data_IF_971067448639
#
_entry.id   IF_971067448639
#
_cell.length_a   1.000
_cell.length_b   1.000
_cell.length_c   1.000
_cell.angle_alpha   90.00
_cell.angle_beta   90.00
_cell.angle_gamma   90.00
#
_symmetry.space_group_name_H-M   'P 1'
#
loop_
_entity.id
_entity.type
_entity.pdbx_description
1 polymer ?
#
# COMPACT_ATOMS: atom_id res chain seq x y z
N UNK A 1 12.23 -17.80 15.96
CA UNK A 1 10.86 -17.46 15.80
C UNK A 1 10.42 -16.75 13.96
N UNK A 2 9.34 -17.38 14.25
CA UNK A 2 8.66 -16.59 13.20
C UNK A 2 8.18 -14.76 12.67
N UNK A 3 9.07 -14.15 12.25
CA UNK A 3 8.10 -12.88 11.96
C UNK A 3 7.11 -13.00 10.86
N UNK A 4 5.87 -12.26 11.54
CA UNK A 4 4.19 -12.69 11.32
C UNK A 4 4.19 -11.04 10.83
N UNK A 5 3.31 -10.87 9.56
CA UNK A 5 3.44 -9.41 8.71
C UNK A 5 2.17 -9.83 8.17
N UNK A 6 1.13 -8.73 9.16
CA UNK A 6 -0.40 -8.48 8.08
C UNK A 6 -0.12 -7.23 6.92
N UNK A 7 -0.59 -7.28 6.25
CA UNK A 7 -0.80 -6.12 4.70
C UNK A 7 -2.24 -5.48 4.89
N UNK A 8 -2.70 -4.67 5.75
CA UNK A 8 -4.21 -4.08 5.38
C UNK A 8 -3.44 -3.04 3.87
N UNK A 9 -4.03 -3.08 2.92
CA UNK A 9 -3.77 -1.92 1.90
C UNK A 9 -5.40 -1.50 0.63
N UNK A 10 -5.50 -0.33 0.85
CA UNK A 10 -6.30 0.39 0.07
C UNK A 10 -5.78 1.21 -1.25
N UNK A 11 -6.65 1.69 -2.26
CA UNK A 11 -6.51 2.60 -2.77
C UNK A 11 -5.45 4.33 -1.97
N UNK A 12 -6.02 4.43 -1.08
CA UNK A 12 -5.49 5.54 -0.17
C UNK A 12 -3.77 5.42 0.64
N UNK A 13 -4.00 4.06 1.12
CA UNK A 13 -2.88 3.80 1.79
C UNK A 13 -2.51 2.06 2.05
N UNK A 14 -1.34 1.74 2.75
CA UNK A 14 -1.20 0.73 3.11
C UNK A 14 -0.84 0.99 4.70
N UNK A 15 -1.30 -0.06 5.13
CA UNK A 15 -0.90 -0.07 6.69
C UNK A 15 -0.11 -2.01 7.08
N UNK A 16 1.11 -1.56 7.43
CA UNK A 16 2.09 -3.13 7.57
C UNK A 16 2.12 -3.29 9.18
N UNK A 17 1.80 -3.92 9.51
CA UNK A 17 1.58 -4.62 11.03
C UNK A 17 2.71 -5.66 10.89
N UNK A 18 3.90 -5.83 11.77
CA UNK A 18 4.82 -6.86 11.89
C UNK A 18 4.47 -7.14 13.45
N UNK A 19 4.71 -8.73 13.75
CA UNK A 19 4.68 -9.29 15.36
C UNK A 19 6.08 -9.94 15.42
N UNK A 20 6.70 -9.29 16.03
CA UNK A 20 8.13 -10.25 16.22
C UNK A 20 8.38 -10.32 17.45
N UNK A 21 8.15 -11.29 18.51
CA UNK A 21 8.92 -11.37 19.42
C UNK A 21 8.20 -10.68 20.58
N UNK A 22 6.39 -11.03 20.54
CA UNK A 22 5.77 -10.29 21.66
C UNK A 22 5.84 -8.67 21.17
N UNK A 23 6.70 -8.35 20.36
CA UNK A 23 6.80 -6.85 19.88
C UNK A 23 5.35 -6.44 18.54
N UNK A 24 4.93 -5.25 18.53
CA UNK A 24 4.05 -5.11 17.65
C UNK A 24 4.76 -4.16 16.58
N UNK A 25 5.04 -4.04 15.29
CA UNK A 25 5.30 -3.02 14.71
C UNK A 25 4.57 -2.35 13.61
N UNK A 26 4.19 -0.86 13.84
CA UNK A 26 3.19 -0.41 12.34
C UNK A 26 4.27 0.37 11.73
N UNK A 27 4.23 0.06 10.29
CA UNK A 27 4.50 0.95 9.64
C UNK A 27 3.12 1.13 8.35
N UNK A 28 2.96 2.61 8.72
CA UNK A 28 1.79 3.30 7.44
C UNK A 28 2.94 3.77 5.91
N UNK A 29 2.46 3.46 5.02
CA UNK A 29 3.01 4.05 3.67
C UNK A 29 1.40 4.27 3.06
N UNK A 30 1.75 5.88 2.78
CA UNK A 30 0.51 6.58 2.38
C UNK A 30 0.56 6.48 0.17
N UNK A 31 -0.16 5.99 -0.21
CA UNK A 31 -0.11 6.15 -1.47
C UNK A 31 0.13 7.52 -2.35
N UNK A 32 1.29 8.04 -3.09
CA UNK A 32 1.64 8.77 -3.35
C UNK A 32 0.64 9.46 -4.82
N UNK A 33 -0.20 9.13 -4.58
CA UNK A 33 -1.23 9.67 -5.64
C UNK A 33 -1.19 10.45 -4.96
N UNK A 34 -0.97 11.68 -6.06
CA UNK A 34 -0.47 12.92 -6.34
C UNK A 34 -2.24 14.10 -6.19
N UNK A 35 -2.02 14.38 -4.45
CA UNK A 35 -3.88 15.26 -4.89
C UNK A 35 -2.87 16.33 -4.57
N UNK A 36 -2.53 17.09 -6.15
CA UNK A 36 -2.14 18.06 -5.95
C UNK A 36 -3.39 19.35 -5.75
N UNK A 37 -3.22 19.55 -4.46
CA UNK A 37 -3.95 20.38 -3.66
C UNK A 37 -2.76 20.69 -2.59
N UNK A 38 -1.87 20.92 -2.96
CA UNK A 38 -1.18 22.57 -1.97
C UNK A 38 -0.93 23.61 -2.77
N UNK A 39 -2.40 24.54 -2.86
CA UNK A 39 -2.79 25.73 -3.29
C UNK A 39 -1.75 26.40 -2.33
N UNK A 40 -0.53 26.63 -2.38
CA UNK A 40 0.51 28.32 -1.97
C UNK A 40 -0.03 29.12 -2.72
N UNK A 41 -1.29 29.99 -1.94
CA UNK A 41 -1.26 31.11 -2.22
C UNK A 41 -0.54 31.96 -1.36
N UNK A 42 0.81 33.05 -1.87
CA UNK A 42 0.99 34.17 -1.87
C UNK A 42 2.37 34.79 -2.64
N UNK A 43 1.95 35.49 -3.35
CA UNK A 43 3.28 36.70 -3.91
C UNK A 43 3.52 36.73 -5.09
N UNK A 44 2.75 37.14 -6.27
CA UNK A 44 2.69 38.35 -6.96
C UNK A 44 3.47 38.20 -8.39
N UNK A 45 2.81 39.03 -9.20
CA UNK A 45 3.27 39.36 -10.53
C UNK A 45 3.18 38.56 -11.97
N UNK A 46 2.57 38.64 -12.50
CA UNK A 46 2.33 39.08 -14.08
C UNK A 46 2.86 37.89 -14.75
N UNK A 47 2.24 38.54 -16.36
CA UNK A 47 1.98 38.35 -17.38
C UNK A 47 1.92 36.47 -17.80
N UNK A 48 0.78 36.51 -18.44
CA UNK A 48 0.40 36.13 -20.09
C UNK A 48 0.70 34.62 -20.80
N UNK A 49 0.06 34.00 -21.49
CA UNK A 49 -0.02 32.62 -22.47
C UNK A 49 -0.70 31.37 -21.83
N UNK A 50 -1.26 30.88 -22.30
CA UNK A 50 -2.08 30.66 -23.44
C UNK A 50 -2.21 29.47 -23.93
N UNK A 51 -3.69 28.81 -24.12
CA UNK A 51 -3.00 27.08 -24.79
C UNK A 51 -2.15 25.74 -24.01
N UNK A 52 -2.96 25.33 -23.43
CA UNK A 52 -2.32 24.22 -23.57
C UNK A 52 -3.36 22.76 -22.87
N UNK A 53 -4.33 23.10 -23.29
CA UNK A 53 -5.57 21.79 -23.08
C UNK A 53 -4.69 20.95 -24.27
N UNK A 54 -4.79 19.82 -23.84
CA UNK A 54 -5.05 18.50 -25.15
C UNK A 54 -3.59 17.29 -24.85
N UNK A 55 -2.57 17.39 -24.23
CA UNK A 55 -1.32 16.77 -23.47
C UNK A 55 -1.46 16.17 -22.27
N UNK A 56 -1.97 16.62 -21.40
CA UNK A 56 -2.07 15.97 -19.96
C UNK A 56 -2.89 14.81 -19.68
N UNK A 57 -3.55 14.53 -20.29
CA UNK A 57 -4.47 12.95 -19.84
C UNK A 57 -3.68 11.94 -19.66
N UNK A 58 -3.15 11.78 -20.88
CA UNK A 58 -2.26 10.58 -21.32
C UNK A 58 -0.92 10.14 -20.16
N UNK A 59 -0.61 11.85 -19.57
CA UNK A 59 1.05 11.83 -18.77
C UNK A 59 -0.01 11.61 -17.15
N UNK A 60 -0.78 12.31 -17.34
CA UNK A 60 -1.61 11.92 -15.68
C UNK A 60 -1.58 10.62 -15.49
N UNK A 61 -2.62 9.85 -16.57
CA UNK A 61 -2.64 8.27 -16.83
C UNK A 61 -1.26 7.55 -15.92
N UNK A 62 -0.46 7.94 -17.41
CA UNK A 62 0.76 6.93 -17.01
C UNK A 62 1.58 7.45 -15.59
N UNK A 63 1.71 8.61 -15.25
CA UNK A 63 2.18 8.95 -14.02
C UNK A 63 1.15 8.08 -12.59
N UNK A 64 -0.09 8.09 -12.66
CA UNK A 64 -1.01 7.58 -12.01
C UNK A 64 -0.30 5.71 -11.51
N UNK A 65 -0.57 5.14 -12.55
CA UNK A 65 0.01 3.97 -12.80
C UNK A 65 1.20 3.44 -12.62
N UNK A 66 2.60 4.60 -12.60
CA UNK A 66 3.67 4.41 -12.12
C UNK A 66 3.78 4.58 -10.48
N UNK A 67 2.80 5.92 -10.40
CA UNK A 67 3.05 5.97 -8.28
C UNK A 67 2.39 4.39 -7.77
N UNK A 68 1.33 3.84 -8.24
CA UNK A 68 1.22 2.97 -8.07
C UNK A 68 1.74 1.71 -8.20
N UNK A 69 2.20 1.48 -9.24
CA UNK A 69 3.14 0.28 -9.14
C UNK A 69 4.35 0.87 -7.79
N UNK A 70 4.71 1.88 -7.83
CA UNK A 70 5.80 2.49 -7.02
C UNK A 70 5.54 2.22 -5.32
N UNK A 71 4.26 2.71 -4.99
CA UNK A 71 3.44 1.69 -3.81
C UNK A 71 3.26 1.21 -3.76
N UNK A 72 3.14 0.10 -4.53
CA UNK A 72 2.96 -1.54 -4.21
C UNK A 72 4.64 -2.31 -3.78
N UNK A 73 4.84 -1.91 -4.88
CA UNK A 73 7.07 -2.16 -4.56
C UNK A 73 7.04 -1.37 -3.40
N UNK A 74 7.19 -0.53 -2.96
CA UNK A 74 7.12 -0.13 -1.45
C UNK A 74 6.83 -1.21 -0.41
N UNK A 75 5.63 -1.14 -0.66
CA UNK A 75 5.09 -2.43 0.33
C UNK A 75 5.52 -3.93 0.11
N UNK A 76 5.88 -4.43 -0.82
CA UNK A 76 6.58 -5.92 -1.03
C UNK A 76 7.51 -5.68 -0.57
N UNK A 77 8.67 -4.84 -0.87
CA UNK A 77 10.35 -5.02 -0.22
C UNK A 77 9.89 -4.43 1.51
N UNK A 78 8.96 -3.86 1.73
CA UNK A 78 8.48 -3.93 3.40
C UNK A 78 8.43 -5.17 4.05
N UNK A 79 8.10 -5.94 3.36
CA UNK A 79 7.40 -7.41 3.73
C UNK A 79 8.27 -8.30 3.21
N UNK A 80 9.18 -8.37 2.26
CA UNK A 80 9.99 -9.30 1.85
C UNK A 80 10.69 -10.30 3.04
N UNK A 81 11.53 -9.72 4.12
CA UNK A 81 11.63 -10.47 5.50
C UNK A 81 11.10 -11.15 6.34
N UNK A 82 9.94 -10.96 5.79
CA UNK A 82 8.76 -11.86 6.79
C UNK A 82 8.78 -13.34 6.44
N UNK A 83 8.31 -14.03 7.50
CA UNK A 83 8.45 -15.20 7.17
C UNK A 83 6.92 -15.71 7.10
N UNK A 84 5.94 -14.90 7.41
CA UNK A 84 4.25 -15.38 6.91
C UNK A 84 3.59 -13.80 7.05
N UNK A 85 2.47 -14.06 6.12
CA UNK A 85 2.70 -13.11 5.54
C UNK A 85 0.73 -12.87 5.52
N UNK A 86 0.30 -11.74 6.14
CA UNK A 86 -1.47 -11.91 5.81
C UNK A 86 -1.67 -11.00 5.19
N UNK A 87 -2.27 -11.06 3.97
CA UNK A 87 -3.12 -9.92 2.93
C UNK A 87 -4.60 -9.23 3.22
N UNK A 88 -4.59 -8.07 3.37
CA UNK A 88 -6.75 -7.82 3.59
C UNK A 88 -6.61 -6.44 3.19
N UNK A 89 -7.68 -6.35 2.91
CA UNK A 89 -8.20 -5.00 2.16
C UNK A 89 -9.23 -5.12 1.06
N UNK A 90 -9.43 -3.73 0.54
CA UNK A 90 -10.75 -3.50 -0.45
C UNK A 90 -10.16 -4.25 -1.88
N UNK A 91 -10.83 -5.02 -2.32
CA UNK A 91 -11.05 -5.80 -3.57
C UNK A 91 -10.12 -5.52 -4.38
N UNK A 92 -10.05 -4.45 -4.89
CA UNK A 92 -9.18 -4.08 -6.20
C UNK A 92 -7.44 -4.15 -5.97
N UNK A 93 -7.25 -3.39 -4.71
CA UNK A 93 -6.10 -2.84 -4.64
C UNK A 93 -5.23 -4.32 -4.14
N UNK A 94 -5.85 -5.30 -3.01
CA UNK A 94 -5.51 -6.34 -3.03
C UNK A 94 -5.07 -7.34 -4.05
N UNK A 95 -5.58 -7.27 -5.18
CA UNK A 95 -5.57 -8.18 -6.13
C UNK A 95 -4.10 -7.36 -7.16
N UNK A 96 -3.51 -6.40 -7.03
CA UNK A 96 -2.71 -5.95 -8.18
C UNK A 96 -1.57 -6.38 -7.16
N UNK A 97 -1.78 -6.22 -5.50
CA UNK A 97 -0.47 -6.25 -4.65
C UNK A 97 -0.57 -7.80 -4.75
N UNK A 98 -1.18 -8.81 -4.66
CA UNK A 98 -1.24 -9.96 -4.76
C UNK A 98 -0.27 -10.39 -6.31
N UNK A 99 -0.97 -10.51 -7.19
CA UNK A 99 0.34 -10.20 -8.62
C UNK A 99 1.48 -9.41 -8.61
N UNK A 100 1.41 -8.26 -8.20
CA UNK A 100 3.16 -8.13 -7.95
C UNK A 100 3.98 -8.37 -7.25
N UNK A 101 3.09 -8.85 -5.84
CA UNK A 101 3.93 -9.94 -5.20
C UNK A 101 4.79 -11.63 -5.86
N UNK A 102 3.77 -11.61 -6.94
CA UNK A 102 3.74 -13.45 -7.66
C UNK A 102 4.79 -13.02 -8.75
N UNK A 103 4.59 -11.87 -9.48
CA UNK A 103 5.22 -11.60 -10.42
C UNK A 103 6.89 -11.28 -9.93
N UNK A 104 7.27 -10.36 -8.86
CA UNK A 104 8.52 -10.16 -8.57
C UNK A 104 9.13 -11.26 -8.16
N UNK A 105 8.51 -12.41 -7.91
CA UNK A 105 9.29 -13.38 -7.53
C UNK A 105 9.82 -13.55 -6.06
N UNK A 106 9.71 -12.12 -5.40
CA UNK A 106 10.13 -12.25 -3.95
C UNK A 106 9.53 -12.52 -3.23
N UNK A 107 8.47 -13.41 -2.86
CA UNK A 107 7.85 -14.35 -2.41
C UNK A 107 7.29 -15.66 -2.61
N UNK A 108 8.14 -15.88 -3.54
CA UNK A 108 8.26 -17.38 -4.48
C UNK A 108 8.22 -18.71 -3.31
N UNK A 109 8.31 -18.68 -1.77
CA UNK A 109 8.29 -19.68 -0.89
C UNK A 109 6.72 -19.78 0.03
N UNK A 110 5.59 -19.43 -0.74
CA UNK A 110 4.32 -19.76 0.38
C UNK A 110 4.27 -19.18 1.74
N UNK A 111 4.61 -17.74 1.89
CA UNK A 111 4.83 -17.09 2.92
C UNK A 111 3.51 -16.42 3.02
N UNK A 112 2.80 -16.25 2.22
CA UNK A 112 1.67 -15.48 1.91
C UNK A 112 0.14 -16.73 2.37
N UNK A 113 0.00 -16.72 3.66
CA UNK A 113 -0.64 -17.50 4.49
C UNK A 113 -2.39 -17.55 3.85
N UNK A 114 -3.24 -15.75 3.98
CA UNK A 114 -4.57 -15.72 3.49
C UNK A 114 -4.43 -14.17 2.79
N UNK A 115 -5.54 -14.56 1.78
CA UNK A 115 -6.16 -13.01 1.32
C UNK A 115 -7.15 -12.96 1.89
N UNK A 116 -7.63 -11.68 2.36
CA UNK A 116 -8.94 -11.64 2.52
C UNK A 116 -9.43 -10.07 2.12
N UNK A 117 -10.88 -9.76 1.40
CA UNK A 117 -11.73 -9.02 1.63
C UNK A 117 -11.66 -8.32 3.12
N UNK A 118 -11.30 -6.74 3.15
CA UNK A 118 -11.68 -6.39 4.07
C UNK A 118 -12.28 -4.56 4.19
N UNK A 119 -13.73 -4.35 4.62
CA UNK A 119 -13.79 -2.89 4.15
C UNK A 119 -12.15 -1.47 4.93
N UNK A 120 -12.90 -0.30 4.73
CA UNK A 120 -11.72 0.20 5.22
C UNK A 120 -11.48 0.24 6.85
N UNK A 121 -10.88 -0.07 7.61
CA UNK A 121 -10.34 0.21 9.06
C UNK A 121 -9.38 0.94 9.21
N UNK A 122 -9.23 1.51 10.74
CA UNK A 122 -8.80 1.89 10.91
C UNK A 122 -7.15 1.11 11.48
N UNK A 123 -6.30 1.92 11.79
CA UNK A 123 -4.99 1.54 12.33
C UNK A 123 -4.90 0.39 13.62
N UNK A 124 -5.87 0.99 14.28
CA UNK A 124 -5.84 -0.05 15.32
C UNK A 124 -6.91 -1.40 15.32
N UNK A 125 -7.95 -1.21 14.01
CA UNK A 125 -8.50 -2.45 13.91
C UNK A 125 -7.64 -3.57 13.17
N UNK A 126 -7.26 -2.80 12.41
CA UNK A 126 -5.79 -3.47 11.57
C UNK A 126 -5.01 -4.17 12.42
N UNK A 127 -4.51 -3.61 13.39
CA UNK A 127 -3.72 -4.63 14.49
C UNK A 127 -4.36 -5.62 14.78
N UNK A 128 -5.58 -4.90 15.70
CA UNK A 128 -6.22 -5.91 16.49
C UNK A 128 -6.74 -7.42 15.38
N UNK A 129 -7.18 -6.70 14.08
CA UNK A 129 -7.36 -8.26 13.12
C UNK A 129 -5.84 -8.97 12.73
N UNK A 130 -4.76 -8.33 12.77
CA UNK A 130 -3.42 -9.37 12.24
C UNK A 130 -3.43 -9.87 13.88
N UNK A 131 -3.14 -9.38 15.11
CA UNK A 131 -3.24 -9.95 16.31
C UNK A 131 -4.07 -11.28 16.16
N UNK A 132 -5.20 -10.83 15.56
CA UNK A 132 -6.75 -11.82 15.98
C UNK A 132 -6.09 -13.31 14.98
N UNK A 133 -5.75 -12.76 13.68
CA UNK A 133 -5.52 -14.35 12.50
C UNK A 133 -4.43 -14.94 13.06
N UNK A 134 -2.92 -14.45 13.92
CA UNK A 134 -1.94 -15.13 14.28
C UNK A 134 -2.31 -15.67 15.72
N UNK A 135 -3.19 -15.32 16.46
CA UNK A 135 -3.50 -16.00 17.79
C UNK A 135 -4.28 -16.96 17.49
N UNK A 136 -5.18 -17.21 16.57
CA UNK A 136 -6.28 -18.49 16.61
C UNK A 136 -5.43 -19.40 15.69
N UNK A 137 -5.27 -20.86 16.16
CA UNK A 137 -4.39 -21.89 15.22
C UNK A 137 -5.33 -22.15 13.81
N UNK A 138 -4.19 -21.68 12.79
CA UNK A 138 -4.66 -22.06 11.50
C UNK A 138 -3.35 -23.40 10.95
#
# INVERSE_FOLDING_TARGET
MKKQTGIWIDSTKAIIVTLNDGKEFICEIQSNLENKVYHDKEGDKGSFQGNQHINSDKTFEERKKHQMNNFLKDVVNSVQESDELYLFGPAETKIKLQQKINDDKLTSNGKLKSVETSDNMTSNQIVAKVKKFYSEPH
#
